data_IF_116354311345
#
_entry.id   IF_116354311345
#
_cell.length_a   1.000
_cell.length_b   1.000
_cell.length_c   1.000
_cell.angle_alpha   90.00
_cell.angle_beta   90.00
_cell.angle_gamma   90.00
#
_symmetry.space_group_name_H-M   'P 1'
#
loop_
_entity.id
_entity.type
_entity.pdbx_description
1 polymer ?
#
# COMPACT_ATOMS: atom_id res chain seq x y z
N UNK A 1 -23.40 50.82 -19.10
CA UNK A 1 -23.71 50.12 -17.55
C UNK A 1 -25.00 49.32 -17.76
N UNK A 2 -25.26 49.03 -18.93
CA UNK A 2 -26.69 48.32 -19.14
C UNK A 2 -26.74 46.65 -19.48
N UNK A 3 -26.08 46.48 -20.48
CA UNK A 3 -26.14 45.00 -20.68
C UNK A 3 -25.43 44.11 -19.54
N UNK A 4 -24.53 43.94 -18.52
CA UNK A 4 -24.60 43.18 -17.27
C UNK A 4 -25.36 43.04 -16.60
N UNK A 5 -26.74 43.67 -16.36
CA UNK A 5 -27.97 43.61 -15.25
C UNK A 5 -28.83 42.64 -16.40
N UNK A 6 -28.70 43.06 -17.69
CA UNK A 6 -29.92 41.69 -18.14
C UNK A 6 -29.90 40.52 -18.21
N UNK A 7 -28.18 40.36 -18.39
CA UNK A 7 -27.59 39.17 -18.33
C UNK A 7 -27.61 38.09 -16.77
N UNK A 8 -27.98 39.02 -15.72
CA UNK A 8 -28.38 38.28 -14.11
C UNK A 8 -29.41 38.15 -14.76
N UNK A 9 -30.56 38.48 -15.14
CA UNK A 9 -31.87 37.89 -15.56
C UNK A 9 -32.28 36.93 -16.04
N UNK A 10 -31.36 36.41 -17.21
CA UNK A 10 -31.35 34.79 -18.09
C UNK A 10 -30.88 33.96 -17.09
N UNK A 11 -29.95 34.55 -16.00
CA UNK A 11 -29.29 33.53 -15.23
C UNK A 11 -29.82 32.72 -14.74
N UNK A 12 -29.63 31.30 -15.19
CA UNK A 12 -30.26 29.69 -14.65
C UNK A 12 -29.52 29.95 -13.18
N UNK A 13 -30.05 29.91 -11.80
CA UNK A 13 -29.60 29.68 -10.75
C UNK A 13 -28.21 28.88 -10.53
N UNK A 14 -27.20 29.25 -10.49
CA UNK A 14 -26.29 29.06 -10.60
C UNK A 14 -25.38 28.97 -8.53
N UNK A 15 -26.33 29.20 -8.10
CA UNK A 15 -26.87 29.01 -6.80
C UNK A 15 -26.99 27.31 -6.48
N UNK A 16 -27.88 26.75 -7.37
CA UNK A 16 -28.22 25.28 -7.19
C UNK A 16 -27.42 24.33 -7.59
N UNK A 17 -26.80 24.69 -9.12
CA UNK A 17 -25.15 24.29 -9.53
C UNK A 17 -23.78 24.04 -8.71
N UNK A 18 -23.56 25.65 -8.02
CA UNK A 18 -22.54 25.84 -6.90
C UNK A 18 -23.03 24.48 -5.81
N UNK A 19 -24.38 24.55 -5.08
CA UNK A 19 -24.29 23.30 -4.41
C UNK A 19 -23.77 21.70 -4.76
N UNK A 20 -24.70 22.12 -6.19
CA UNK A 20 -24.33 20.51 -6.23
C UNK A 20 -22.77 20.38 -6.87
N UNK A 21 -22.02 20.91 -7.16
CA UNK A 21 -20.50 20.73 -7.10
C UNK A 21 -20.19 20.86 -5.59
N UNK A 22 -20.54 21.43 -4.92
CA UNK A 22 -19.80 21.34 -3.43
C UNK A 22 -20.74 20.20 -2.77
N UNK A 23 -21.53 19.66 -3.33
CA UNK A 23 -21.81 17.70 -2.64
C UNK A 23 -21.28 16.80 -3.52
N UNK A 24 -20.76 17.18 -4.61
CA UNK A 24 -19.82 16.53 -5.53
C UNK A 24 -18.57 16.19 -5.01
N UNK A 25 -18.16 17.03 -4.81
CA UNK A 25 -16.52 17.13 -3.89
C UNK A 25 -16.33 16.40 -2.67
N UNK A 26 -17.62 16.82 -1.99
CA UNK A 26 -17.46 16.44 -0.69
C UNK A 26 -18.03 14.45 -0.08
N UNK A 27 -18.66 14.08 -1.37
CA UNK A 27 -18.32 13.12 -2.12
C UNK A 27 -17.42 11.68 -2.39
N UNK A 28 -17.10 12.85 -3.05
CA UNK A 28 -15.39 12.43 -3.85
C UNK A 28 -14.28 12.11 -2.85
N UNK A 29 -14.41 12.71 -1.88
CA UNK A 29 -13.32 12.01 -0.88
C UNK A 29 -13.88 10.75 -0.45
N UNK A 30 -15.08 10.40 0.22
CA UNK A 30 -15.35 9.15 1.06
C UNK A 30 -15.19 8.21 -0.21
N UNK A 31 -15.74 8.47 -1.77
CA UNK A 31 -15.61 7.37 -2.14
C UNK A 31 -14.26 7.10 -2.92
N UNK A 32 -12.87 7.71 -2.87
CA UNK A 32 -11.98 7.42 -2.97
C UNK A 32 -11.16 6.81 -2.08
N UNK A 33 -11.51 6.80 -0.54
CA UNK A 33 -11.13 6.28 0.41
C UNK A 33 -11.73 4.83 0.61
N UNK A 34 -13.15 4.82 -0.08
CA UNK A 34 -13.52 3.54 0.25
C UNK A 34 -13.13 2.71 -0.94
N UNK A 35 -12.66 2.94 -2.24
CA UNK A 35 -11.83 2.47 -3.66
C UNK A 35 -10.72 2.15 -2.98
N UNK A 36 -9.70 2.64 -2.38
CA UNK A 36 -8.64 2.33 -2.23
C UNK A 36 -8.78 1.01 -0.83
N UNK A 37 -9.59 1.87 0.07
CA UNK A 37 -9.54 0.70 0.79
C UNK A 37 -10.32 -1.11 0.52
N UNK A 38 -11.10 -1.23 -1.03
CA UNK A 38 -10.85 -1.78 -0.86
C UNK A 38 -10.15 -3.02 -2.31
N UNK A 39 -9.77 -1.81 -3.24
CA UNK A 39 -8.18 -2.58 -3.73
C UNK A 39 -6.99 -3.01 -3.06
N UNK A 40 -7.20 -2.24 -1.41
CA UNK A 40 -5.93 -3.15 -0.53
C UNK A 40 -6.12 -4.38 0.29
N UNK A 41 -7.94 -4.39 0.37
CA UNK A 41 -8.25 -5.61 1.08
C UNK A 41 -8.09 -6.73 -0.20
N UNK A 42 -8.28 -6.34 -1.36
CA UNK A 42 -8.13 -7.71 -2.78
C UNK A 42 -6.57 -8.18 -2.56
N UNK A 43 -5.90 -6.65 -2.69
CA UNK A 43 -4.53 -7.22 -2.65
C UNK A 43 -3.67 -8.05 -1.68
N UNK A 44 -4.34 -7.53 -0.27
CA UNK A 44 -4.04 -8.88 0.95
C UNK A 44 -4.72 -10.08 0.69
N UNK A 45 -5.41 -10.59 0.10
CA UNK A 45 -6.30 -11.91 0.23
C UNK A 45 -5.65 -12.72 -1.44
N UNK A 46 -4.93 -11.74 -2.07
CA UNK A 46 -3.90 -12.30 -3.40
C UNK A 46 -2.91 -12.80 -2.66
N UNK A 47 -2.28 -11.90 -1.88
CA UNK A 47 -0.57 -11.45 -0.64
C UNK A 47 -0.80 -12.68 0.09
N UNK A 48 -1.80 -13.05 0.64
CA UNK A 48 -2.08 -14.34 1.59
C UNK A 48 -2.14 -15.90 0.80
N UNK A 49 -2.51 -15.62 -0.10
CA UNK A 49 -2.83 -16.89 -1.07
C UNK A 49 -1.75 -16.83 -1.94
N UNK A 50 -0.91 -16.34 -2.12
CA UNK A 50 0.18 -16.24 -2.72
C UNK A 50 1.19 -17.01 -1.67
N UNK A 51 1.14 -16.76 -0.18
CA UNK A 51 1.97 -16.71 1.21
C UNK A 51 1.91 -18.33 1.32
N UNK A 52 0.46 -18.89 1.22
CA UNK A 52 -0.21 -20.20 1.95
C UNK A 52 0.27 -21.10 0.74
N UNK A 53 0.30 -21.15 -0.70
CA UNK A 53 0.91 -21.84 -1.81
C UNK A 53 2.35 -22.14 -1.66
N UNK A 54 3.37 -20.65 -0.97
CA UNK A 54 4.61 -20.99 -0.98
C UNK A 54 4.87 -21.49 0.32
N UNK A 55 4.22 -21.66 1.12
CA UNK A 55 4.44 -22.27 2.27
C UNK A 55 3.95 -23.54 2.21
N UNK A 56 2.98 -23.88 1.44
CA UNK A 56 2.59 -25.53 1.04
C UNK A 56 4.04 -26.15 -0.05
N UNK A 57 4.59 -25.47 -0.91
CA UNK A 57 5.72 -25.93 -1.47
C UNK A 57 6.95 -26.05 -0.96
N UNK A 58 7.08 -25.18 0.19
CA UNK A 58 8.68 -25.34 1.00
C UNK A 58 7.87 -26.70 1.71
N UNK A 59 6.70 -26.83 2.26
CA UNK A 59 6.25 -27.97 3.32
C UNK A 59 6.95 -29.41 1.91
N UNK A 60 5.99 -29.28 1.10
CA UNK A 60 6.52 -30.49 0.02
C UNK A 60 7.69 -30.50 -0.19
N UNK A 61 8.39 -30.03 -0.63
CA UNK A 61 9.78 -29.82 -0.36
C UNK A 61 10.87 -30.54 0.51
N UNK A 62 10.72 -29.97 1.74
CA UNK A 62 10.83 -30.51 3.05
C UNK A 62 10.47 -31.54 3.17
N UNK A 63 9.24 -32.52 2.39
CA UNK A 63 8.94 -33.73 2.91
C UNK A 63 9.50 -34.64 2.16
N UNK A 64 9.87 -34.17 0.94
CA UNK A 64 9.97 -34.67 -0.09
C UNK A 64 11.77 -35.45 -0.31
N UNK A 65 12.74 -35.30 1.08
CA UNK A 65 14.54 -34.95 1.01
C UNK A 65 15.09 -34.76 -0.02
N UNK A 66 14.75 -33.88 -1.22
CA UNK A 66 15.35 -33.33 -2.17
C UNK A 66 16.63 -32.07 -1.23
N UNK A 67 17.61 -33.13 -0.90
CA UNK A 67 18.56 -32.31 -0.25
C UNK A 67 19.85 -31.92 -1.67
N UNK A 68 19.88 -31.87 -2.74
CA UNK A 68 20.01 -31.54 -3.40
C UNK A 68 20.40 -29.37 -2.91
N UNK A 69 22.09 -29.39 -3.09
CA UNK A 69 22.84 -28.14 -3.05
C UNK A 69 22.30 -26.92 -3.37
N UNK A 70 21.00 -27.06 -3.57
CA UNK A 70 20.50 -25.82 -4.24
C UNK A 70 19.74 -24.75 -2.73
N UNK A 71 19.38 -25.74 -2.07
CA UNK A 71 18.59 -25.30 -0.48
C UNK A 71 19.38 -24.86 0.23
N UNK A 72 20.58 -25.20 0.43
CA UNK A 72 21.89 -24.70 1.16
C UNK A 72 22.02 -23.12 0.97
N UNK A 73 22.22 -22.76 -0.11
CA UNK A 73 22.30 -21.42 -1.14
C UNK A 73 21.28 -20.60 -0.45
N UNK A 74 20.36 -20.91 -0.83
CA UNK A 74 18.85 -20.24 -0.48
C UNK A 74 18.85 -19.83 0.60
N UNK A 75 19.41 -21.00 1.84
CA UNK A 75 19.45 -20.89 3.15
C UNK A 75 20.37 -19.51 3.55
N UNK A 76 21.83 -19.78 3.27
CA UNK A 76 22.88 -18.56 2.73
C UNK A 76 22.63 -17.45 2.43
N UNK A 77 21.63 -16.93 1.29
CA UNK A 77 21.34 -15.71 0.50
C UNK A 77 20.13 -15.02 1.58
N UNK A 78 19.65 -15.81 1.93
CA UNK A 78 18.21 -15.19 3.03
C UNK A 78 18.88 -14.93 4.22
N UNK A 79 20.06 -15.78 5.11
CA UNK A 79 20.86 -14.80 5.94
C UNK A 79 21.24 -13.58 5.62
N UNK A 80 22.11 -13.44 4.73
CA UNK A 80 22.83 -12.08 4.42
C UNK A 80 21.85 -11.09 3.80
N UNK A 81 20.72 -11.44 3.28
CA UNK A 81 19.54 -10.76 2.68
C UNK A 81 18.81 -9.87 4.53
N UNK A 82 18.42 -11.00 5.18
CA UNK A 82 18.10 -10.26 6.53
C UNK A 82 18.97 -9.50 7.47
N UNK A 83 20.28 -9.79 7.18
CA UNK A 83 21.88 -9.17 7.81
C UNK A 83 21.65 -7.81 6.81
N UNK A 84 21.45 -7.54 5.71
CA UNK A 84 21.59 -6.41 5.07
C UNK A 84 20.05 -5.33 5.34
N UNK A 85 19.02 -6.14 5.60
CA UNK A 85 17.64 -5.43 6.06
C UNK A 85 18.12 -4.65 7.52
N UNK A 86 18.37 -5.75 8.43
CA UNK A 86 18.86 -4.83 9.50
C UNK A 86 19.28 -4.00 9.50
N UNK A 87 21.27 -4.21 8.99
CA UNK A 87 21.64 -2.93 8.58
C UNK A 87 21.31 -2.11 7.93
N UNK A 88 20.38 -1.78 7.12
CA UNK A 88 19.39 -0.69 6.70
C UNK A 88 18.55 0.17 7.70
N UNK A 89 17.92 -1.01 8.57
CA UNK A 89 17.05 -0.50 9.70
C UNK A 89 17.82 0.59 10.49
N UNK A 90 19.13 0.15 10.79
CA UNK A 90 19.50 0.68 11.99
C UNK A 90 20.17 1.99 11.48
N UNK A 91 20.40 2.54 10.66
CA UNK A 91 21.31 3.53 9.63
C UNK A 91 19.87 4.52 9.65
N UNK A 92 19.27 5.19 10.27
CA UNK A 92 18.42 6.55 9.80
C UNK A 92 18.81 7.62 9.75
N UNK A 93 18.93 8.76 9.32
CA UNK A 93 19.52 9.87 8.87
C UNK A 93 19.42 10.75 10.10
N UNK A 94 18.32 11.00 10.43
CA UNK A 94 18.39 12.00 12.02
C UNK A 94 18.25 11.06 13.20
N UNK A 95 18.38 9.31 13.66
CA UNK A 95 18.21 9.02 14.81
C UNK A 95 18.67 8.07 15.44
N UNK A 96 19.78 8.12 14.25
CA UNK A 96 21.50 7.29 14.65
C UNK A 96 20.80 6.03 14.57
N UNK A 97 21.97 5.39 15.35
CA UNK A 97 22.25 3.93 15.35
C UNK A 97 21.52 3.29 16.74
N UNK A 98 20.95 2.88 16.82
CA UNK A 98 20.06 2.21 18.18
C UNK A 98 21.48 0.68 18.51
N UNK A 99 22.28 0.30 19.67
CA UNK A 99 22.69 -0.41 20.08
C UNK A 99 21.91 -0.79 21.40
N UNK A 100 22.00 -2.50 21.62
CA UNK A 100 21.23 -2.58 22.99
C UNK A 100 22.45 -3.27 23.26
N UNK A 101 22.94 -3.37 24.29
CA UNK A 101 23.47 -3.61 25.41
C UNK A 101 23.13 -4.81 26.42
N UNK A 102 23.25 -6.30 26.08
CA UNK A 102 22.98 -7.39 27.53
C UNK A 102 24.29 -7.49 27.48
N UNK A 103 24.89 -7.27 29.07
CA UNK A 103 25.80 -7.96 29.33
C UNK A 103 25.72 -9.16 30.43
#
# INVERSE_FOLDING_TARGET
MSWKAVEMQIALPRTQDAGQIQNQLDQRSANSQHYLAQVKLHEEEQRRKKVNELRQKEQYRLQNGDSSAESAKILMNNQEMVKRLNRQQQKHPFLGNRFDING
#
